data_IF_389061971316
#
_entry.id   IF_389061971316
#
_cell.length_a   1.000
_cell.length_b   1.000
_cell.length_c   1.000
_cell.angle_alpha   90.00
_cell.angle_beta   90.00
_cell.angle_gamma   90.00
#
_symmetry.space_group_name_H-M   'P 1'
#
loop_
_entity.id
_entity.type
_entity.pdbx_description
1 polymer ?
#
# COMPACT_ATOMS: atom_id res chain seq x y z
N UNK A 1 10.03 4.32 -2.10
CA UNK A 1 9.32 3.11 -1.69
C UNK A 1 10.04 2.43 -0.20
N UNK A 2 9.10 1.82 0.30
CA UNK A 2 9.11 1.53 1.41
C UNK A 2 8.85 0.02 1.76
N UNK A 3 9.55 -0.74 1.74
CA UNK A 3 8.85 -2.10 2.40
C UNK A 3 8.59 -2.20 3.96
N UNK A 4 7.96 -1.96 4.55
CA UNK A 4 7.52 -2.67 5.93
C UNK A 4 6.63 -4.07 6.37
N UNK A 5 7.27 -4.40 7.21
CA UNK A 5 7.20 -5.65 8.11
C UNK A 5 6.39 -5.40 9.62
N UNK A 6 5.12 -5.41 9.64
CA UNK A 6 4.64 -5.68 10.74
C UNK A 6 5.00 -6.49 11.71
N UNK A 7 5.18 -6.33 13.01
CA UNK A 7 5.41 -7.21 14.44
C UNK A 7 4.90 -8.73 14.25
N UNK A 8 3.51 -8.77 13.95
CA UNK A 8 2.99 -9.86 13.60
C UNK A 8 2.94 -10.86 12.05
N UNK A 9 3.97 -10.51 11.28
CA UNK A 9 4.33 -11.34 10.09
C UNK A 9 3.52 -10.70 8.81
N UNK A 10 3.17 -9.80 8.82
CA UNK A 10 2.28 -8.78 7.35
C UNK A 10 3.15 -7.81 7.10
N UNK A 11 3.25 -8.34 5.41
CA UNK A 11 4.37 -7.35 4.90
C UNK A 11 3.51 -6.23 3.91
N UNK A 12 4.02 -5.35 3.88
CA UNK A 12 3.50 -4.33 2.80
C UNK A 12 4.65 -3.47 2.00
N UNK A 13 4.58 -3.55 0.62
CA UNK A 13 5.41 -2.42 0.36
C UNK A 13 4.50 -1.03 -0.77
N UNK A 14 5.17 -0.03 -0.10
CA UNK A 14 4.59 1.34 -0.42
C UNK A 14 5.03 2.01 -1.32
N UNK A 15 4.50 3.09 -1.91
CA UNK A 15 5.36 4.09 -2.82
C UNK A 15 4.52 5.31 -2.35
N UNK A 16 5.07 6.18 -1.78
CA UNK A 16 4.61 7.40 -1.50
C UNK A 16 5.44 8.53 -2.67
N UNK A 17 4.92 9.28 -2.51
CA UNK A 17 5.14 10.89 -3.28
C UNK A 17 4.47 11.90 -2.44
N UNK A 18 5.47 12.75 -1.50
CA UNK A 18 5.08 14.14 -0.64
C UNK A 18 4.97 15.36 -2.24
N UNK A 19 3.65 16.10 -1.85
CA UNK A 19 4.09 17.09 -2.83
C UNK A 19 3.49 18.35 -2.01
N UNK A 20 4.08 19.32 -2.55
CA UNK A 20 3.57 20.46 -1.68
C UNK A 20 2.57 21.87 -2.40
N UNK A 21 1.55 21.13 -3.30
CA UNK A 21 0.27 21.16 -3.81
C UNK A 21 -0.47 20.22 -4.35
N UNK A 22 -2.06 20.44 -4.09
CA UNK A 22 -2.93 19.46 -4.59
C UNK A 22 -2.96 19.64 -6.10
N UNK A 23 -2.65 20.43 -6.91
CA UNK A 23 -2.73 20.03 -8.37
C UNK A 23 -1.71 19.77 -9.00
N UNK A 24 -0.25 18.84 -8.11
CA UNK A 24 0.80 18.34 -8.50
C UNK A 24 -0.10 17.10 -8.27
N UNK A 25 -0.72 16.65 -7.14
CA UNK A 25 -1.20 15.08 -6.95
C UNK A 25 -1.49 14.31 -8.63
N UNK A 26 -1.83 14.86 -9.25
CA UNK A 26 -2.34 13.85 -10.75
C UNK A 26 -0.57 13.62 -11.16
N UNK A 27 0.12 14.52 -11.26
CA UNK A 27 1.22 14.27 -11.89
C UNK A 27 1.99 13.73 -10.99
N UNK A 28 2.24 13.20 -9.89
CA UNK A 28 2.90 12.10 -8.69
C UNK A 28 2.16 10.72 -9.32
N UNK A 29 1.05 10.62 -9.26
CA UNK A 29 -0.24 9.54 -9.49
C UNK A 29 0.71 8.97 -10.76
N UNK A 30 0.92 9.95 -11.61
CA UNK A 30 1.23 8.90 -13.03
C UNK A 30 2.90 9.15 -12.89
N UNK A 31 3.77 9.33 -12.02
CA UNK A 31 4.68 8.99 -11.53
C UNK A 31 4.99 7.76 -11.26
N UNK A 32 4.03 7.58 -10.43
CA UNK A 32 4.33 6.48 -9.31
C UNK A 32 3.79 4.92 -10.21
N UNK A 33 2.48 5.46 -11.24
CA UNK A 33 2.00 4.59 -12.16
C UNK A 33 3.51 3.93 -13.25
N UNK A 34 3.88 5.00 -13.34
CA UNK A 34 4.95 4.57 -14.81
C UNK A 34 6.35 3.76 -14.07
N UNK A 35 6.77 4.23 -12.39
CA UNK A 35 7.87 3.66 -12.00
C UNK A 35 7.27 1.92 -11.54
N UNK A 36 6.24 2.21 -11.26
CA UNK A 36 5.54 0.59 -10.94
C UNK A 36 6.02 -0.41 -12.10
N UNK A 37 5.14 0.11 -13.42
CA UNK A 37 5.50 -0.64 -14.93
C UNK A 37 6.21 -0.93 -15.54
N UNK A 38 7.86 0.20 -14.85
CA UNK A 38 9.50 0.06 -15.22
C UNK A 38 9.45 -0.86 -14.03
N UNK A 39 8.73 -1.08 -13.10
CA UNK A 39 9.68 -2.17 -12.49
C UNK A 39 8.69 -3.36 -11.77
N UNK A 40 7.95 -3.25 -12.83
CA UNK A 40 6.75 -4.57 -12.70
C UNK A 40 7.14 -6.08 -11.81
N UNK A 41 8.31 -6.68 -12.26
CA UNK A 41 8.97 -7.69 -11.58
C UNK A 41 9.42 -7.36 -10.06
N UNK A 42 9.20 -6.57 -9.75
CA UNK A 42 9.38 -6.19 -8.01
C UNK A 42 7.51 -5.80 -7.37
N UNK A 43 6.69 -5.50 -7.65
CA UNK A 43 5.67 -5.54 -7.24
C UNK A 43 4.29 -6.60 -7.29
N UNK A 44 4.33 -7.27 -6.19
CA UNK A 44 3.19 -8.39 -6.53
C UNK A 44 1.64 -7.71 -6.35
N UNK A 45 1.12 -7.47 -7.75
CA UNK A 45 0.03 -6.78 -7.86
C UNK A 45 -1.30 -7.97 -7.37
N UNK A 46 -1.11 -9.03 -7.43
CA UNK A 46 -1.89 -10.52 -7.41
C UNK A 46 -2.48 -10.10 -6.03
N UNK A 47 -3.98 -9.85 -5.95
CA UNK A 47 -4.85 -9.77 -4.75
C UNK A 47 -5.19 -8.47 -4.32
N UNK A 48 -5.85 -8.36 -3.06
CA UNK A 48 -5.67 -7.08 -2.35
C UNK A 48 -4.73 -6.89 -1.44
N UNK A 49 -4.30 -5.58 -1.57
CA UNK A 49 -2.85 -4.96 -0.83
C UNK A 49 -4.04 -4.34 0.44
N UNK A 50 -3.36 -5.15 1.85
CA UNK A 50 -3.96 -4.58 3.34
C UNK A 50 -2.97 -3.75 3.61
N UNK A 51 -2.91 -2.68 3.91
CA UNK A 51 -2.75 -1.83 5.12
C UNK A 51 -2.34 -2.61 6.33
N UNK A 52 -1.31 -2.32 7.13
CA UNK A 52 -0.89 -2.50 8.01
C UNK A 52 -2.05 -2.66 9.54
N UNK A 53 -2.75 -2.05 9.58
CA UNK A 53 -3.49 -1.54 10.09
C UNK A 53 -5.62 -2.77 9.60
N UNK A 54 -5.37 -2.68 8.37
CA UNK A 54 -6.36 -3.70 7.87
C UNK A 54 -5.93 -4.96 8.38
N UNK A 55 -4.43 -5.14 7.72
CA UNK A 55 -4.51 -6.48 8.28
C UNK A 55 -4.35 -7.08 9.43
N UNK A 56 -3.67 -6.17 10.27
CA UNK A 56 -4.20 -6.64 11.97
C UNK A 56 -5.45 -6.69 12.66
N UNK A 57 -6.78 -5.68 12.01
CA UNK A 57 -8.13 -6.10 12.23
C UNK A 57 -8.54 -7.48 11.76
N UNK A 58 -7.97 -7.76 10.38
CA UNK A 58 -8.33 -9.22 9.70
C UNK A 58 -8.02 -10.37 11.03
N UNK A 59 -6.99 -9.88 11.15
CA UNK A 59 -5.86 -11.23 11.46
C UNK A 59 -6.98 -11.27 13.31
N UNK A 60 -7.03 -10.17 14.22
CA UNK A 60 -6.49 -9.96 15.64
C UNK A 60 -8.41 -9.07 16.03
N UNK A 61 -9.14 -8.89 15.40
CA UNK A 61 -10.29 -8.18 15.79
C UNK A 61 -11.49 -8.74 14.44
N UNK A 62 -11.85 -10.06 14.57
CA UNK A 62 -12.76 -10.69 13.70
C UNK A 62 -14.28 -9.57 14.04
N UNK A 63 -14.76 -9.44 15.09
CA UNK A 63 -16.24 -8.47 15.23
C UNK A 63 -16.08 -7.48 14.52
N UNK A 64 -14.79 -6.55 14.44
CA UNK A 64 -14.53 -5.16 13.28
C UNK A 64 -14.50 -5.49 12.40
N UNK A 65 -13.70 -6.31 11.95
CA UNK A 65 -13.25 -6.93 10.84
C UNK A 65 -15.07 -7.67 9.83
N UNK A 66 -16.14 -8.18 10.91
CA UNK A 66 -17.14 -8.63 9.72
C UNK A 66 -18.18 -7.08 10.04
N UNK A 67 -17.65 -5.76 10.38
CA UNK A 67 -18.65 -5.37 10.47
C UNK A 67 -17.83 -3.80 9.08
N UNK A 68 -17.11 -4.23 8.39
CA UNK A 68 -15.94 -3.61 7.65
C UNK A 68 -16.61 -4.22 5.86
#
# INVERSE_FOLDING_TARGET
MVLDTADFGHSVGEIELIVESQNKVQDAEKRIAFFMKEHDWFFETDGIVMGKLLAYISRFNKKQWECM
#
